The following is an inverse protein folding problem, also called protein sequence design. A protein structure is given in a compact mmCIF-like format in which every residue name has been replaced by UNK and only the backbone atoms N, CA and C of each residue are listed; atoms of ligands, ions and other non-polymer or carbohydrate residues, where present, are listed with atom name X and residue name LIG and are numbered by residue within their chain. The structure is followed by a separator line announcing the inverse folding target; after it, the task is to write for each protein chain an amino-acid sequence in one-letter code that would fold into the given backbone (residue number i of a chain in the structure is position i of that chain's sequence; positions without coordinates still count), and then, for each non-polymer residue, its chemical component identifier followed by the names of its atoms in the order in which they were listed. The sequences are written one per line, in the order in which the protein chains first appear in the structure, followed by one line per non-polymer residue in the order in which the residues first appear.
data_IF_371364057696
#
_entry.id   IF_371364057696
#
_cell.length_a   1.000
_cell.length_b   1.000
_cell.length_c   1.000
_cell.angle_alpha   90.00
_cell.angle_beta   90.00
_cell.angle_gamma   90.00
#
_symmetry.space_group_name_H-M   'P 1'
#
loop_
_entity.id
_entity.type
_entity.pdbx_description
1 polymer ?
#
# COMPACT_ATOMS: atom_id res chain seq x y z
N UNK A 1 -1.14 -4.57 -25.08
CA UNK A 1 0.15 -4.58 -24.91
C UNK A 1 0.73 -4.52 -23.59
N UNK A 2 1.96 -5.13 -23.70
CA UNK A 2 2.29 -5.78 -22.44
C UNK A 2 2.57 -4.48 -21.27
N UNK A 3 2.43 -4.84 -20.30
CA UNK A 3 2.32 -4.00 -18.96
C UNK A 3 3.85 -3.52 -18.61
N UNK A 4 4.88 -3.21 -18.90
CA UNK A 4 5.93 -2.54 -17.93
C UNK A 4 6.16 -2.34 -16.76
N UNK A 5 7.64 -2.68 -16.28
CA UNK A 5 7.58 -2.08 -14.69
C UNK A 5 7.60 -1.17 -14.40
N UNK A 6 7.55 -0.41 -15.09
CA UNK A 6 7.27 1.68 -15.28
C UNK A 6 5.88 1.28 -14.74
N UNK A 7 5.05 1.20 -15.75
CA UNK A 7 3.67 1.25 -15.84
C UNK A 7 3.41 0.33 -14.17
N UNK A 8 3.73 -1.04 -13.82
CA UNK A 8 3.15 -1.67 -12.37
C UNK A 8 3.54 -0.09 -11.63
N UNK A 9 4.91 0.06 -11.44
CA UNK A 9 5.22 1.07 -10.67
C UNK A 9 4.36 2.58 -9.90
N UNK A 10 3.79 3.04 -11.50
CA UNK A 10 2.94 4.05 -11.56
C UNK A 10 1.50 3.52 -11.04
N UNK A 11 0.95 2.65 -11.31
CA UNK A 11 -0.12 2.10 -10.49
C UNK A 11 -0.32 1.58 -9.57
N UNK A 12 0.93 0.89 -8.57
CA UNK A 12 1.34 0.69 -7.09
C UNK A 12 1.64 2.14 -6.54
N UNK A 13 1.89 3.29 -7.07
CA UNK A 13 1.89 4.76 -6.41
C UNK A 13 0.35 5.17 -5.92
N UNK A 14 -0.25 4.98 -7.72
CA UNK A 14 -1.91 5.54 -7.37
C UNK A 14 -2.39 4.99 -6.62
N UNK A 15 -2.05 3.64 -6.37
CA UNK A 15 -2.98 2.70 -5.24
C UNK A 15 -2.67 3.73 -4.01
N UNK A 16 -1.30 3.68 -3.39
CA UNK A 16 -1.05 4.22 -2.25
C UNK A 16 -1.54 5.64 -2.07
N UNK A 17 -1.73 6.17 -2.88
CA UNK A 17 -2.50 7.73 -2.91
C UNK A 17 -3.52 7.69 -2.39
N UNK A 18 -4.46 6.64 -3.13
CA UNK A 18 -5.67 6.48 -3.30
C UNK A 18 -5.71 6.03 -1.58
N UNK A 19 -5.45 4.92 -0.95
CA UNK A 19 -5.37 4.50 0.22
C UNK A 19 -4.88 5.59 1.17
N UNK A 20 -3.62 6.71 0.86
CA UNK A 20 -3.34 7.80 1.97
C UNK A 20 -4.88 8.44 1.75
N UNK A 21 -5.47 8.77 1.24
CA UNK A 21 -6.78 9.51 0.61
C UNK A 21 -8.03 8.73 1.81
N UNK A 22 -8.33 7.20 1.41
CA UNK A 22 -9.62 6.95 1.74
C UNK A 22 -9.26 6.11 2.94
N UNK A 23 -7.83 5.87 3.39
CA UNK A 23 -7.88 4.96 4.77
C UNK A 23 -6.24 5.75 5.33
N UNK A 24 -6.19 7.02 5.75
CA UNK A 24 -5.24 7.05 6.38
C UNK A 24 -4.32 6.81 7.74
N UNK A 25 -2.70 6.15 7.36
CA UNK A 25 -2.07 5.32 8.53
C UNK A 25 -2.57 3.60 7.83
N UNK A 26 -3.07 3.28 6.84
CA UNK A 26 -3.23 1.89 6.41
C UNK A 26 -1.67 1.02 6.25
N UNK A 27 -0.27 2.21 5.93
CA UNK A 27 0.86 1.57 5.66
C UNK A 27 0.89 1.22 7.47
N UNK A 28 0.88 1.27 8.53
CA UNK A 28 0.68 0.84 9.42
C UNK A 28 0.79 -0.74 9.98
N UNK A 29 -0.36 -0.85 9.12
CA UNK A 29 -1.35 -2.34 8.88
C UNK A 29 -0.45 -3.40 8.12
N UNK A 30 0.28 -2.88 7.00
CA UNK A 30 0.81 -4.02 6.07
C UNK A 30 2.49 -4.25 6.65
N UNK A 31 2.55 -5.73 7.11
CA UNK A 31 3.73 -6.33 7.35
C UNK A 31 4.70 -6.56 6.17
N UNK A 32 5.66 -6.18 5.52
CA UNK A 32 6.31 -6.10 4.29
C UNK A 32 7.40 -6.98 4.36
N UNK A 33 7.46 -7.52 5.55
CA UNK A 33 8.36 -9.08 5.16
C UNK A 33 7.61 -9.93 4.63
N UNK A 34 6.46 -9.95 5.14
CA UNK A 34 5.22 -11.08 4.88
C UNK A 34 4.21 -10.71 3.31
N UNK A 35 4.59 -9.72 2.96
CA UNK A 35 4.11 -8.94 1.64
C UNK A 35 4.26 -9.74 0.35
N UNK A 36 2.73 -10.41 0.16
CA UNK A 36 3.27 -11.46 -1.57
C UNK A 36 1.62 -10.71 -2.19
N UNK A 37 1.82 -9.94 -3.25
CA UNK A 37 1.04 -9.78 -3.82
C UNK A 37 0.40 -10.58 -5.20
N UNK A 38 0.40 -11.99 -4.98
CA UNK A 38 0.18 -13.13 -5.89
C UNK A 38 -0.87 -13.40 -5.00
N UNK A 39 -0.82 -13.48 -3.29
CA UNK A 39 -1.51 -14.08 -2.42
C UNK A 39 -2.79 -12.66 -1.77
N UNK A 40 -3.96 -13.05 -1.76
CA UNK A 40 -5.18 -12.39 -1.65
C UNK A 40 -5.05 -11.82 -0.43
N UNK A 41 -4.68 -12.76 0.58
CA UNK A 41 -5.01 -12.37 2.32
C UNK A 41 -3.03 -12.06 2.34
N UNK A 42 -1.81 -11.64 1.52
CA UNK A 42 -0.99 -11.85 2.08
C UNK A 42 -0.42 -10.43 1.46
N UNK A 43 -1.42 -10.18 0.27
CA UNK A 43 -1.22 -8.61 -0.38
C UNK A 43 -1.53 -7.46 0.55
N UNK A 44 -1.37 -6.26 0.01
CA UNK A 44 -2.01 -4.72 0.75
C UNK A 44 -3.45 -4.86 1.03
N UNK A 45 -4.20 -5.16 0.15
CA UNK A 45 -5.59 -4.88 0.57
C UNK A 45 -5.91 -6.17 1.88
N UNK A 46 -5.14 -7.30 1.31
CA UNK A 46 -5.75 -8.34 2.31
C UNK A 46 -5.24 -7.82 3.85
N UNK A 47 -3.87 -6.77 4.09
CA UNK A 47 -3.01 -6.74 5.13
C UNK A 47 -4.11 -5.43 5.91
N UNK A 48 -4.21 -4.64 4.79
CA UNK A 48 -5.29 -3.22 5.27
C UNK A 48 -6.62 -3.74 5.53
N UNK A 49 -7.13 -4.64 5.23
CA UNK A 49 -9.02 -4.57 5.41
C UNK A 49 -8.99 -6.39 5.78
N UNK A 50 -7.92 -6.79 6.83
CA UNK A 50 -8.10 -7.77 7.10
C UNK A 50 -9.11 -7.95 8.44
N UNK A 51 -9.72 -9.34 8.44
CA UNK A 51 -11.03 -9.37 9.56
C UNK A 51 -12.38 -8.01 9.47
N UNK A 52 -12.05 -7.88 8.63
CA UNK A 52 -13.79 -7.32 7.95
C UNK A 52 -14.93 -7.80 7.20
N UNK A 53 -14.63 -9.20 7.05
CA UNK A 53 -15.49 -10.17 6.95
C UNK A 53 -15.61 -11.31 7.26
N UNK A 54 -16.49 -11.90 7.34
CA UNK A 54 -16.46 -13.47 8.33
C UNK A 54 -16.21 -14.22 7.31
N UNK A 55 -16.05 -14.16 5.80
CA UNK A 55 -16.19 -15.06 4.24
C UNK A 55 -14.62 -14.61 4.08
N UNK A 56 -13.29 -14.78 4.55
CA UNK A 56 -12.29 -14.60 4.19
C UNK A 56 -12.16 -14.02 2.45
N UNK A 57 -10.59 -13.27 2.78
CA UNK A 57 -9.96 -12.41 1.71
C UNK A 57 -10.27 -10.70 2.46
N UNK A 58 -9.46 -10.13 2.71
CA UNK A 58 -9.20 -8.99 3.29
C UNK A 58 -9.31 -8.13 1.97
N UNK A 59 -8.78 -9.06 1.12
CA UNK A 59 -8.18 -7.83 -0.49
C UNK A 59 -9.56 -7.58 -1.41
N UNK A 60 -11.39 -8.89 -1.33
CA UNK A 60 -11.74 -8.62 -1.57
C UNK A 60 -12.94 -7.25 -1.07
N UNK A 61 -12.74 -7.30 0.20
CA UNK A 61 -13.58 -6.16 1.09
C UNK A 61 -12.77 -4.96 0.46
N UNK A 62 -11.68 -4.76 0.52
CA UNK A 62 -10.56 -3.69 -0.13
C UNK A 62 -11.17 -3.40 -1.02
N UNK A 63 -11.04 -4.30 -2.36
CA UNK A 63 -11.76 -4.30 -3.59
C UNK A 63 -13.34 -3.46 -3.61
N UNK A 64 -14.46 -3.92 -2.98
CA UNK A 64 -16.02 -3.14 -2.55
C UNK A 64 -15.29 -1.63 -2.26
N UNK A 65 -14.54 -1.90 -1.09
CA UNK A 65 -14.80 -0.44 0.18
C UNK A 65 -13.82 0.77 -0.65
N UNK A 66 -12.95 0.31 -1.56
CA UNK A 66 -12.38 1.22 -2.75
C UNK A 66 -13.04 1.83 -3.69
N UNK A 67 -13.36 0.51 -4.48
CA UNK A 67 -13.92 0.72 -5.92
C UNK A 67 -15.52 0.55 -5.71
N UNK A 68 -16.02 0.25 -5.43
CA UNK A 68 -17.35 -0.34 -5.01
C UNK A 68 -18.08 -1.83 -6.15
N UNK A 69 -18.89 -2.19 -5.89
CA UNK A 69 -19.25 -3.39 -6.80
C UNK A 69 -19.39 -3.24 -8.19
N UNK A 70 -18.62 -3.33 -9.21
CA UNK A 70 -18.84 -3.42 -10.55
C UNK A 70 -17.04 -3.04 -11.32
N UNK A 71 -16.59 -2.43 -11.08
CA UNK A 71 -15.05 -1.97 -11.25
C UNK A 71 -13.89 -2.88 -11.12
N UNK A 72 -14.15 -4.21 -11.96
CA UNK A 72 -12.80 -5.16 -11.69
C UNK A 72 -11.41 -4.59 -12.04
N UNK A 73 -11.66 -3.64 -13.07
CA UNK A 73 -10.46 -3.71 -13.64
C UNK A 73 -9.86 -2.53 -12.75
N UNK A 74 -10.24 -1.18 -12.34
CA UNK A 74 -9.86 -0.45 -11.47
C UNK A 74 -8.58 -0.89 -10.15
N UNK A 75 -9.12 -2.25 -9.84
CA UNK A 75 -7.66 -2.92 -8.59
C UNK A 75 -6.46 -2.81 -9.61
N UNK A 76 -6.62 -2.99 -10.66
CA UNK A 76 -5.27 -3.60 -12.09
C UNK A 76 -4.67 -1.91 -12.06
N UNK A 77 -5.78 -0.96 -12.32
CA UNK A 77 -4.65 0.65 -12.69
C UNK A 77 -4.30 1.04 -11.19
N UNK A 78 -4.66 0.38 -10.48
CA UNK A 78 -4.01 1.24 -8.98
C UNK A 78 -2.91 0.52 -8.36
N UNK A 79 -2.67 -1.33 -9.19
CA UNK A 79 -1.80 -1.90 -8.52
C UNK A 79 -1.39 -2.86 -7.70
N UNK A 80 -2.96 -2.71 -7.45
CA UNK A 80 -3.48 -4.00 -6.15
C UNK A 80 -3.55 -5.42 -6.51
N UNK A 81 -3.65 -5.15 -8.04
CA UNK A 81 -3.64 -6.56 -8.57
C UNK A 81 -2.55 -6.68 -9.86
N UNK A 82 -2.31 -7.81 -10.45
CA UNK A 82 -1.77 -8.46 -12.01
C UNK A 82 -2.36 -9.35 -12.47
N UNK A 83 -1.38 -9.76 -13.61
CA UNK A 83 -2.02 -10.51 -14.02
C UNK A 83 -1.07 -11.96 -14.10
N UNK A 84 -0.09 -11.89 -13.46
CA UNK A 84 1.36 -12.80 -13.03
C UNK A 84 2.44 -12.92 -14.31
N UNK A 85 2.74 -11.86 -15.15
CA UNK A 85 3.45 -12.24 -16.11
C UNK A 85 4.70 -12.21 -15.97
N UNK A 86 5.64 -13.14 -16.54
CA UNK A 86 7.32 -12.92 -16.22
C UNK A 86 8.05 -11.92 -16.97
N UNK A 87 9.09 -11.00 -16.83
CA UNK A 87 9.73 -10.56 -17.33
C UNK A 87 11.11 -11.64 -17.62
N UNK A 88 11.56 -11.05 -19.13
CA UNK A 88 12.74 -11.55 -19.36
C UNK A 88 13.97 -12.00 -18.11
N UNK A 89 13.81 -10.80 -17.26
CA UNK A 89 15.13 -11.42 -16.17
C UNK A 89 14.48 -12.21 -15.07
N UNK A 90 13.45 -13.06 -15.00
CA UNK A 90 12.85 -13.82 -14.13
C UNK A 90 11.65 -12.90 -13.42
N UNK A 91 11.67 -11.79 -13.24
CA UNK A 91 10.94 -11.26 -12.50
C UNK A 91 9.42 -11.33 -12.98
N UNK A 92 8.25 -11.71 -12.06
CA UNK A 92 7.09 -11.68 -12.02
C UNK A 92 6.36 -9.61 -11.70
N UNK A 93 5.05 -9.77 -12.75
CA UNK A 93 4.30 -8.56 -12.08
C UNK A 93 4.37 -8.26 -10.86
N UNK A 94 3.92 -9.36 -10.04
CA UNK A 94 3.66 -9.41 -8.66
C UNK A 94 5.04 -8.97 -8.02
N UNK A 95 6.22 -9.46 -8.56
CA UNK A 95 7.20 -9.25 -7.67
C UNK A 95 7.71 -7.99 -7.56
N UNK A 96 7.24 -7.05 -8.99
CA UNK A 96 7.42 -5.84 -9.56
C UNK A 96 6.96 -4.69 -8.33
N UNK A 97 5.66 -5.43 -8.38
CA UNK A 97 4.26 -4.59 -7.34
C UNK A 97 4.97 -4.64 -5.80
N UNK A 98 5.15 -5.92 -5.21
CA UNK A 98 5.60 -5.89 -4.03
C UNK A 98 6.86 -5.06 -3.64
N UNK A 99 8.03 -5.21 -4.55
CA UNK A 99 8.72 -3.77 -3.94
C UNK A 99 8.12 -3.05 -4.48
N UNK A 100 7.64 -2.00 -5.02
CA UNK A 100 7.34 -1.02 -5.09
C UNK A 100 6.16 -0.32 -3.83
N UNK A 101 5.20 -1.43 -3.58
CA UNK A 101 4.72 -1.30 -2.32
C UNK A 101 5.41 -1.25 -0.80
N UNK A 102 6.29 -2.00 -1.28
CA UNK A 102 7.45 -1.92 0.56
C UNK A 102 8.05 -0.59 0.32
N UNK A 103 8.62 0.02 -0.70
CA UNK A 103 8.99 1.61 -0.57
C UNK A 103 8.02 2.32 -0.71
N UNK A 104 6.66 2.35 -0.68
CA UNK A 104 5.72 3.09 -0.52
C UNK A 104 5.14 3.24 0.82
N UNK A 105 5.38 1.97 1.48
CA UNK A 105 4.87 1.82 2.81
C UNK A 105 6.21 2.57 4.08
N UNK A 106 7.56 1.59 3.57
CA UNK A 106 8.62 2.57 3.87
C UNK A 106 8.71 3.59 3.82
N UNK A 107 8.72 4.86 3.06
CA UNK A 107 8.79 5.99 2.76
C UNK A 107 7.63 6.69 3.52
N UNK A 108 5.96 6.46 3.69
CA UNK A 108 5.54 6.66 4.69
C UNK A 108 5.52 6.43 6.07
N UNK A 109 6.35 5.40 6.43
CA UNK A 109 6.79 4.76 7.91
C UNK A 109 8.11 6.35 7.97
N UNK A 110 8.78 6.57 6.93
CA UNK A 110 9.75 7.37 7.15
C UNK A 110 9.36 8.89 7.38
N UNK A 111 8.10 9.41 6.85
CA UNK A 111 7.70 10.80 6.80
C UNK A 111 7.01 11.19 8.30
N UNK A 112 6.54 9.83 8.67
CA UNK A 112 5.44 10.29 10.15
C UNK A 112 6.74 9.76 11.17
N UNK A 113 7.61 9.36 11.28
CA UNK A 113 8.35 9.30 12.21
C UNK A 113 9.48 10.54 11.93
N UNK A 114 9.54 11.28 10.76
CA UNK A 114 10.13 12.18 10.90
C UNK A 114 9.25 13.77 11.66
N UNK A 115 7.95 13.80 11.59
CA UNK A 115 7.01 14.47 11.65
C UNK A 115 7.26 14.68 13.16
N UNK A 116 7.21 13.21 13.83
CA UNK A 116 6.85 13.30 15.08
C UNK A 116 8.16 13.55 16.36
N UNK A 117 9.37 13.42 14.90
CA UNK A 117 10.39 13.83 15.83
C UNK A 117 10.52 15.72 15.97
N UNK A 118 10.34 16.15 15.07
CA UNK A 118 9.73 17.86 14.42
C UNK A 118 8.93 18.33 15.77
N UNK A 119 7.83 17.56 16.08
CA UNK A 119 6.61 17.72 16.93
C UNK A 119 6.94 17.74 18.37
N UNK A 120 7.90 17.00 18.12
CA UNK A 120 8.80 16.60 19.98
C UNK A 120 9.98 17.31 20.45
N UNK A 121 10.84 18.35 19.27
CA UNK A 121 11.53 19.42 19.42
C UNK A 121 10.76 20.64 19.45
N UNK A 122 9.70 20.83 18.73
CA UNK A 122 8.91 22.16 19.44
C UNK A 122 8.35 22.23 20.32
N UNK A 123 7.99 20.85 20.77
CA UNK A 123 6.78 21.11 22.36
C UNK A 123 8.09 21.37 23.43
N UNK A 124 9.38 20.85 23.18
CA UNK A 124 10.69 20.92 24.27
C UNK A 124 10.80 22.63 24.14
N UNK A 125 11.38 23.08 22.94
CA UNK A 125 11.43 24.39 22.90
C UNK A 125 10.27 25.44 24.06
N UNK A 126 8.85 24.83 23.62
CA UNK A 126 8.04 25.95 24.08
C UNK A 126 7.76 25.73 25.12
N UNK A 127 8.35 24.57 26.22
CA UNK A 127 8.12 24.47 27.90
C UNK A 127 9.32 25.23 28.31
N UNK A 128 10.51 25.42 27.45
CA UNK A 128 11.38 25.97 28.43
C UNK A 128 11.43 27.47 28.06
N UNK A 129 10.62 27.95 27.24
CA UNK A 129 10.65 29.45 27.17
C UNK A 129 9.39 30.53 28.26
N UNK A 130 9.33 29.30 28.94
CA UNK A 130 8.50 29.94 30.49
C UNK A 130 9.14 29.88 31.95
N UNK A 131 10.34 30.75 32.03
CA UNK A 131 10.89 31.22 32.95
C UNK A 131 11.28 32.49 32.93
#
# INVERSE_FOLDING_TARGET
MALTKTCLRAQAKKGAELLDHKHPGWWRKVKTTELDMSECDRCVLGWVFEGSSDNDLGYWSGVWGLFGSGDFRSPWTHGFNAEGKAFKDGTTDFDVLADEWVKRIQQRRREYRADLAQRHDQRSVTVGSIT
#
